data_IF_036618604665
#
_entry.id   IF_036618604665
#
_cell.length_a   1.000
_cell.length_b   1.000
_cell.length_c   1.000
_cell.angle_alpha   90.00
_cell.angle_beta   90.00
_cell.angle_gamma   90.00
#
_symmetry.space_group_name_H-M   'P 1'
#
loop_
_entity.id
_entity.type
_entity.pdbx_description
1 polymer ?
#
# COMPACT_ATOMS: atom_id res chain seq x y z
N UNK A 1 -7.84 -49.58 18.11
CA UNK A 1 -7.24 -48.02 18.55
C UNK A 1 -7.83 -47.61 17.41
N UNK A 2 -8.20 -46.12 17.79
CA UNK A 2 -9.33 -45.59 16.95
C UNK A 2 -8.67 -45.02 15.19
N UNK A 3 -9.22 -45.53 14.63
CA UNK A 3 -9.52 -44.96 12.95
C UNK A 3 -10.28 -44.24 12.71
N UNK A 4 -9.33 -42.72 12.62
CA UNK A 4 -9.77 -41.81 11.97
C UNK A 4 -9.56 -41.13 10.62
N UNK A 5 -9.49 -41.56 9.02
CA UNK A 5 -9.18 -41.49 7.96
C UNK A 5 -10.88 -40.43 8.01
N UNK A 6 -9.73 -39.29 7.92
CA UNK A 6 -11.28 -38.12 8.09
C UNK A 6 -10.94 -37.89 6.23
N UNK A 7 -11.86 -38.31 5.48
CA UNK A 7 -12.43 -37.47 4.41
C UNK A 7 -12.97 -36.46 4.27
N UNK A 8 -12.08 -35.43 3.94
CA UNK A 8 -12.39 -33.96 3.82
C UNK A 8 -12.26 -33.82 2.12
N UNK A 9 -13.62 -33.80 1.78
CA UNK A 9 -13.81 -33.61 0.49
C UNK A 9 -12.68 -31.60 -0.05
N UNK A 10 -11.90 -31.84 -0.94
CA UNK A 10 -11.42 -30.86 -1.07
C UNK A 10 -11.92 -30.42 -2.65
N UNK A 11 -12.64 -29.85 -2.96
CA UNK A 11 -13.50 -29.27 -3.92
C UNK A 11 -12.38 -28.73 -4.93
N UNK A 12 -12.00 -29.60 -6.18
CA UNK A 12 -11.70 -29.00 -7.35
C UNK A 12 -11.24 -27.50 -7.54
N UNK A 13 -9.99 -27.04 -7.60
CA UNK A 13 -9.39 -26.32 -7.92
C UNK A 13 -8.55 -26.29 -9.00
N UNK A 14 -8.82 -26.22 -10.30
CA UNK A 14 -7.79 -26.74 -11.46
C UNK A 14 -6.83 -25.68 -11.42
N UNK A 15 -5.63 -25.32 -10.93
CA UNK A 15 -4.63 -24.88 -10.87
C UNK A 15 -3.91 -24.78 -12.68
N UNK A 16 -4.36 -24.29 -13.59
CA UNK A 16 -3.39 -24.29 -14.78
C UNK A 16 -2.61 -22.88 -14.12
N UNK A 17 -1.31 -23.23 -14.16
CA UNK A 17 -0.26 -22.21 -14.07
C UNK A 17 0.37 -21.12 -14.96
N UNK A 18 -0.65 -20.43 -15.66
CA UNK A 18 0.16 -19.25 -15.90
C UNK A 18 -0.40 -18.11 -15.84
N UNK A 19 0.03 -17.06 -14.80
CA UNK A 19 0.16 -15.66 -14.94
C UNK A 19 0.52 -15.16 -13.22
N UNK A 20 1.35 -14.00 -13.05
CA UNK A 20 1.83 -13.28 -12.20
C UNK A 20 0.50 -12.77 -10.99
N UNK A 21 -0.26 -13.43 -11.11
CA UNK A 21 -1.39 -13.29 -9.67
C UNK A 21 -0.39 -13.23 -8.14
N UNK A 22 -0.12 -12.33 -7.95
CA UNK A 22 0.10 -11.50 -6.61
C UNK A 22 -0.90 -12.20 -5.77
N UNK A 23 -0.46 -13.76 -5.55
CA UNK A 23 -1.67 -14.32 -4.67
C UNK A 23 -0.72 -14.23 -3.26
N UNK A 24 -2.19 -13.15 -2.66
CA UNK A 24 -1.93 -12.58 -1.36
C UNK A 24 -1.66 -13.71 -0.61
N UNK A 25 -0.84 -14.54 0.08
CA UNK A 25 -1.22 -15.13 0.99
C UNK A 25 -1.99 -14.87 2.11
N UNK A 26 -3.08 -15.63 2.63
CA UNK A 26 -3.80 -15.37 3.81
C UNK A 26 -3.01 -15.60 4.97
N UNK A 27 -3.52 -14.94 6.42
CA UNK A 27 -3.13 -15.83 7.53
C UNK A 27 -3.42 -17.00 7.70
N UNK A 28 -4.43 -17.65 7.45
CA UNK A 28 -4.64 -19.08 7.71
C UNK A 28 -3.77 -20.11 6.98
N UNK A 29 -3.56 -19.38 5.40
CA UNK A 29 -2.59 -20.49 4.72
C UNK A 29 -0.87 -20.30 5.56
N UNK A 30 -0.81 -19.50 6.71
CA UNK A 30 0.64 -19.61 6.81
C UNK A 30 0.57 -20.62 8.09
N UNK A 31 -0.71 -20.48 8.90
CA UNK A 31 -1.17 -21.02 9.85
C UNK A 31 -0.89 -22.82 9.67
N UNK A 32 -1.74 -22.82 8.37
CA UNK A 32 -1.39 -24.61 7.97
C UNK A 32 -0.07 -24.77 7.58
N UNK A 33 0.58 -24.03 7.25
CA UNK A 33 2.16 -24.29 6.63
C UNK A 33 2.69 -24.37 8.09
N UNK A 34 2.93 -23.97 9.14
CA UNK A 34 3.44 -24.22 10.76
C UNK A 34 3.05 -25.31 11.28
N UNK A 35 1.54 -25.59 11.16
CA UNK A 35 1.02 -27.09 11.34
C UNK A 35 1.53 -28.05 10.88
N UNK A 36 1.27 -28.31 9.58
CA UNK A 36 2.32 -29.11 8.76
C UNK A 36 3.41 -29.35 8.97
N UNK A 37 4.56 -28.80 9.17
CA UNK A 37 6.01 -28.43 9.55
C UNK A 37 6.29 -29.31 11.02
N UNK A 38 4.98 -28.64 12.13
CA UNK A 38 5.25 -29.16 13.49
C UNK A 38 4.93 -30.89 13.58
N UNK A 39 3.35 -30.99 12.31
CA UNK A 39 3.37 -32.63 12.11
C UNK A 39 4.57 -32.93 11.27
N UNK A 40 5.38 -32.62 10.97
CA UNK A 40 6.50 -33.63 10.26
C UNK A 40 5.86 -33.89 8.90
N UNK A 41 5.31 -32.97 8.24
CA UNK A 41 4.85 -33.07 6.86
C UNK A 41 6.45 -32.61 6.01
N UNK A 42 5.97 -33.09 4.69
CA UNK A 42 7.13 -32.28 3.71
C UNK A 42 6.95 -31.03 3.30
N UNK A 43 7.69 -30.21 2.78
CA UNK A 43 7.21 -28.88 2.03
C UNK A 43 6.18 -29.13 0.81
N UNK A 44 6.73 -30.32 0.02
CA UNK A 44 6.20 -30.72 -1.24
C UNK A 44 4.58 -30.86 -0.79
N UNK A 45 4.38 -31.61 0.05
CA UNK A 45 2.90 -32.49 0.72
C UNK A 45 2.35 -31.04 1.02
N UNK A 46 2.91 -30.01 2.08
CA UNK A 46 2.21 -28.91 2.17
C UNK A 46 1.91 -27.69 0.87
N UNK A 47 3.08 -28.14 0.23
CA UNK A 47 2.55 -27.34 -0.96
C UNK A 47 1.41 -27.73 -1.88
N UNK A 48 1.12 -29.18 -2.03
CA UNK A 48 0.40 -29.79 -2.31
C UNK A 48 -1.16 -29.95 -2.29
N UNK A 49 -1.15 -29.76 -1.06
CA UNK A 49 -2.74 -29.65 -0.25
C UNK A 49 -3.25 -28.70 0.17
N UNK A 50 -2.36 -27.52 0.12
CA UNK A 50 -2.62 -26.10 0.36
C UNK A 50 -2.72 -25.61 -1.01
N UNK A 51 -2.98 -26.13 -2.18
CA UNK A 51 -2.58 -25.70 -3.79
C UNK A 51 -1.78 -24.17 -3.70
N UNK A 52 -0.47 -23.91 -2.71
CA UNK A 52 0.49 -22.86 -2.74
C UNK A 52 1.56 -23.48 -3.44
N UNK A 53 1.54 -22.05 -3.85
CA UNK A 53 3.35 -22.41 -4.58
C UNK A 53 4.55 -22.53 -3.45
N UNK A 54 5.68 -23.37 -3.77
CA UNK A 54 6.57 -24.55 -2.66
C UNK A 54 7.20 -23.26 -2.64
N UNK A 55 7.62 -22.02 -3.32
CA UNK A 55 8.55 -21.14 -2.89
C UNK A 55 7.58 -20.22 -1.53
N UNK A 56 6.46 -20.36 -1.48
CA UNK A 56 5.78 -19.56 -0.36
C UNK A 56 5.75 -20.52 0.82
N UNK A 57 5.42 -21.54 0.52
CA UNK A 57 5.69 -22.91 1.67
C UNK A 57 6.85 -23.04 2.10
N UNK A 58 8.28 -22.82 1.38
CA UNK A 58 9.41 -22.51 1.40
C UNK A 58 9.49 -21.30 2.46
N UNK A 59 9.30 -19.97 2.18
CA UNK A 59 9.27 -18.74 2.58
C UNK A 59 8.65 -18.96 4.57
N UNK A 60 7.47 -19.36 4.40
CA UNK A 60 7.47 -19.37 5.90
C UNK A 60 6.96 -20.81 6.39
N UNK A 61 7.79 -21.56 6.13
CA UNK A 61 8.42 -22.85 6.60
C UNK A 61 9.15 -22.72 7.97
N UNK A 62 10.05 -21.77 7.99
CA UNK A 62 11.46 -21.78 8.85
C UNK A 62 10.88 -20.14 9.43
N UNK A 63 9.74 -19.49 8.93
CA UNK A 63 9.61 -18.01 9.71
C UNK A 63 8.87 -18.23 10.93
N UNK A 64 9.48 -17.55 11.66
CA UNK A 64 9.07 -17.35 13.21
C UNK A 64 7.44 -16.89 13.11
N UNK A 65 7.16 -17.25 14.40
CA UNK A 65 5.96 -16.48 15.06
C UNK A 65 5.24 -15.20 14.05
N UNK A 66 6.38 -14.48 14.21
CA UNK A 66 5.91 -12.95 13.53
C UNK A 66 5.86 -12.94 12.07
N UNK A 67 5.95 -13.87 11.04
CA UNK A 67 5.89 -14.08 9.57
C UNK A 67 4.70 -13.78 9.66
N UNK A 68 3.44 -12.70 9.48
CA UNK A 68 2.28 -11.87 8.81
C UNK A 68 2.10 -12.35 7.51
N UNK A 69 0.89 -12.09 7.20
CA UNK A 69 0.45 -12.68 5.62
C UNK A 69 0.88 -11.34 5.28
N UNK A 70 1.37 -10.33 5.79
CA UNK A 70 0.95 -9.08 5.29
C UNK A 70 1.75 -8.82 4.31
N UNK A 71 1.25 -8.33 3.30
CA UNK A 71 1.86 -8.19 1.73
C UNK A 71 3.15 -7.36 1.91
N UNK A 72 4.29 -7.22 2.02
CA UNK A 72 5.34 -6.90 2.34
C UNK A 72 5.58 -5.46 1.26
N UNK A 73 4.32 -4.76 1.16
CA UNK A 73 4.42 -3.23 0.90
C UNK A 73 5.64 -2.46 0.78
N UNK A 74 6.41 -2.85 -0.42
CA UNK A 74 7.48 -2.10 -0.48
C UNK A 74 7.46 -0.33 -0.27
N UNK A 75 7.71 0.07 0.82
CA UNK A 75 7.67 1.39 1.04
C UNK A 75 8.72 2.17 0.19
N UNK A 76 7.81 2.20 -1.24
CA UNK A 76 9.09 3.16 -2.20
C UNK A 76 9.02 4.46 -1.01
N UNK A 77 10.39 4.93 -0.89
CA UNK A 77 10.41 6.10 0.02
C UNK A 77 10.61 6.98 -1.63
N UNK A 78 9.67 7.76 -1.15
CA UNK A 78 9.16 8.67 -2.12
C UNK A 78 10.23 9.61 -2.18
N UNK A 79 11.23 9.31 -3.22
CA UNK A 79 12.46 10.74 -3.25
C UNK A 79 11.81 12.43 -3.06
N UNK A 80 10.83 12.17 -3.31
CA UNK A 80 10.27 13.83 -3.26
C UNK A 80 9.43 14.08 -2.30
N UNK A 81 9.54 12.99 -1.22
CA UNK A 81 8.68 13.59 0.04
C UNK A 81 9.37 14.16 1.39
N UNK A 82 10.79 14.59 1.24
CA UNK A 82 11.70 15.60 1.66
C UNK A 82 11.01 17.11 1.31
N UNK A 83 10.47 17.12 -0.14
CA UNK A 83 10.29 18.09 -1.27
C UNK A 83 8.84 18.69 -1.11
N UNK A 84 7.90 17.76 -0.23
CA UNK A 84 6.89 17.55 0.21
C UNK A 84 6.34 18.93 -0.02
N UNK A 85 6.47 20.02 1.01
CA UNK A 85 6.02 21.43 0.87
C UNK A 85 6.39 22.32 0.09
N UNK A 86 7.38 22.00 -0.67
CA UNK A 86 7.73 22.91 -1.52
C UNK A 86 7.43 22.63 -3.04
N UNK A 87 6.78 21.26 -3.31
CA UNK A 87 6.30 20.88 -4.38
C UNK A 87 4.39 21.64 -4.66
N UNK A 88 4.26 21.54 -2.82
CA UNK A 88 2.82 22.17 -2.95
C UNK A 88 2.63 23.33 -3.05
N UNK A 89 3.34 24.02 -2.80
CA UNK A 89 3.70 25.55 -2.81
C UNK A 89 3.85 26.08 -3.96
N UNK A 90 5.02 25.64 -4.69
CA UNK A 90 4.77 25.63 -6.32
C UNK A 90 3.73 25.47 -7.46
N UNK A 91 2.95 24.48 -7.15
CA UNK A 91 1.73 23.82 -7.89
C UNK A 91 0.07 24.52 -7.43
N UNK A 92 0.71 24.44 -6.10
CA UNK A 92 -0.95 25.34 -5.91
C UNK A 92 -0.30 27.43 -6.42
N UNK A 93 0.93 27.79 -6.54
CA UNK A 93 1.49 28.97 -7.45
C UNK A 93 0.77 28.83 -8.91
N UNK A 94 1.21 27.70 -9.47
CA UNK A 94 1.24 27.93 -10.85
C UNK A 94 0.25 27.29 -11.17
N UNK A 95 -0.17 26.08 -10.47
CA UNK A 95 -1.30 24.55 -10.89
C UNK A 95 -0.24 24.05 -12.21
N UNK A 96 0.75 24.22 -13.02
CA UNK A 96 1.33 23.43 -13.90
C UNK A 96 2.71 22.44 -13.22
N UNK A 97 2.83 21.38 -13.33
CA UNK A 97 3.64 20.19 -13.34
C UNK A 97 5.26 20.05 -13.88
N UNK A 98 4.61 21.31 -14.98
CA UNK A 98 5.94 21.20 -15.77
C UNK A 98 6.99 22.15 -15.32
N UNK A 99 6.53 23.84 -14.71
CA UNK A 99 6.92 24.33 -14.39
C UNK A 99 7.14 24.36 -12.57
N UNK A 100 6.37 22.92 -11.86
CA UNK A 100 7.19 22.29 -10.74
C UNK A 100 8.14 22.15 -10.69
N UNK A 101 8.64 21.24 -12.05
CA UNK A 101 9.67 20.51 -12.12
C UNK A 101 11.22 21.11 -12.71
N UNK A 102 10.68 22.43 -13.61
CA UNK A 102 12.06 23.27 -13.80
C UNK A 102 12.19 24.35 -12.61
N UNK A 103 11.41 24.62 -12.04
CA UNK A 103 11.95 24.80 -10.76
C UNK A 103 12.89 24.34 -9.62
N UNK A 104 12.31 22.91 -9.21
CA UNK A 104 12.47 22.02 -8.93
C UNK A 104 14.25 21.72 -9.28
N UNK A 105 14.50 21.68 -10.69
CA UNK A 105 15.30 21.43 -11.41
C UNK A 105 16.82 22.44 -10.84
N UNK A 106 16.13 24.03 -10.90
CA UNK A 106 17.10 24.75 -10.82
C UNK A 106 18.26 24.29 -9.02
N UNK A 107 16.99 23.78 -7.91
CA UNK A 107 18.01 23.70 -6.78
C UNK A 107 18.38 22.73 -6.93
N UNK A 108 19.79 22.52 -7.00
CA UNK A 108 21.00 21.45 -6.72
C UNK A 108 20.66 20.18 -5.47
N UNK A 109 19.88 20.37 -4.88
CA UNK A 109 19.46 19.74 -3.30
C UNK A 109 18.28 18.80 -4.26
N UNK A 110 17.75 18.67 -5.01
CA UNK A 110 16.89 17.67 -5.55
C UNK A 110 17.02 16.60 -6.86
N UNK A 111 16.88 15.61 -6.95
CA UNK A 111 17.39 14.55 -7.89
C UNK A 111 16.63 15.08 -9.30
N UNK A 112 17.16 15.14 -9.95
CA UNK A 112 16.19 15.18 -11.45
C UNK A 112 15.01 14.31 -11.44
N UNK A 113 13.32 14.15 -11.96
CA UNK A 113 12.63 13.32 -11.77
C UNK A 113 11.87 13.40 -13.03
N UNK A 114 11.34 12.69 -13.13
CA UNK A 114 10.17 12.32 -14.59
C UNK A 114 8.98 13.41 -13.93
N UNK A 115 8.76 13.86 -14.94
CA UNK A 115 6.99 14.73 -15.29
C UNK A 115 6.15 13.93 -14.42
N UNK A 116 6.21 12.40 -15.15
CA UNK A 116 5.19 11.23 -14.59
C UNK A 116 5.09 11.21 -12.91
N UNK A 117 6.37 11.13 -11.91
CA UNK A 117 6.64 11.15 -10.59
C UNK A 117 5.95 12.45 -9.96
N UNK A 118 6.22 13.50 -10.74
CA UNK A 118 5.56 15.10 -9.99
C UNK A 118 4.29 14.70 -10.17
N UNK A 119 3.67 14.81 -11.10
CA UNK A 119 1.82 14.21 -11.46
C UNK A 119 1.31 13.36 -10.73
N UNK A 120 1.81 12.15 -10.50
CA UNK A 120 1.69 10.89 -9.27
C UNK A 120 1.97 11.74 -7.46
N UNK A 121 2.94 12.07 -7.90
CA UNK A 121 2.64 12.61 -6.66
C UNK A 121 1.64 13.55 -6.03
N UNK A 122 1.88 14.83 -7.37
CA UNK A 122 0.56 15.74 -7.20
C UNK A 122 -0.89 15.39 -6.87
N UNK A 123 -1.16 14.21 -7.31
CA UNK A 123 -2.43 13.63 -7.74
C UNK A 123 -3.39 13.06 -6.08
N UNK A 124 -1.90 12.64 -5.65
CA UNK A 124 -2.48 12.03 -4.00
C UNK A 124 -3.11 13.56 -3.00
N UNK A 125 -2.08 14.64 -3.18
CA UNK A 125 -2.57 15.65 -2.51
C UNK A 125 -3.77 16.87 -3.11
N UNK A 126 -4.02 16.40 -4.57
CA UNK A 126 -5.30 17.45 -5.21
C UNK A 126 -6.16 17.77 -4.25
N UNK A 127 -7.00 16.58 -3.25
CA UNK A 127 -8.11 16.54 -2.40
C UNK A 127 -7.77 17.89 -1.24
N UNK A 128 -6.48 17.59 -1.11
CA UNK A 128 -6.04 18.63 -0.20
C UNK A 128 -5.71 19.70 -0.22
N UNK A 129 -5.04 19.68 -1.46
CA UNK A 129 -4.72 21.02 -1.94
C UNK A 129 -6.12 22.10 -2.45
N UNK A 130 -7.65 21.60 -2.70
CA UNK A 130 -8.59 22.17 -2.88
C UNK A 130 -9.05 22.69 -1.91
N UNK A 131 -9.29 21.37 -0.84
CA UNK A 131 -9.49 21.90 0.76
C UNK A 131 -8.87 23.46 1.06
N UNK A 132 -7.68 23.43 1.34
CA UNK A 132 -6.88 24.23 1.51
C UNK A 132 -7.18 26.01 0.75
N UNK A 133 -7.31 25.28 -1.11
CA UNK A 133 -7.77 26.60 -1.39
C UNK A 133 -9.19 27.06 -1.51
N UNK A 134 -10.22 26.44 -0.92
CA UNK A 134 -11.70 26.83 -0.49
C UNK A 134 -11.67 27.37 0.97
N UNK A 135 -10.42 27.47 1.61
CA UNK A 135 -10.38 28.08 2.74
C UNK A 135 -9.56 29.16 2.66
N UNK A 136 -8.77 29.19 1.58
CA UNK A 136 -8.43 30.60 1.49
C UNK A 136 -9.52 31.81 0.25
N UNK A 137 -10.27 31.23 -0.22
CA UNK A 137 -11.33 32.11 -1.11
C UNK A 137 -12.43 32.36 -0.50
N UNK A 138 -12.71 31.40 0.79
CA UNK A 138 -13.77 31.75 1.83
C UNK A 138 -13.02 32.47 2.82
N UNK A 139 -12.93 33.21 3.32
CA UNK A 139 -12.32 33.55 4.88
C UNK A 139 -13.87 33.58 5.87
N UNK A 140 -13.76 32.30 6.96
CA UNK A 140 -14.32 31.84 7.74
C UNK A 140 -15.35 33.24 7.96
N UNK A 141 -16.77 32.65 7.66
CA UNK A 141 -17.96 33.90 8.16
C UNK A 141 -17.60 34.33 9.57
N UNK A 142 -16.63 35.63 9.63
CA UNK A 142 -17.47 36.48 11.09
C UNK A 142 -18.45 36.13 11.38
N UNK A 143 -18.68 36.08 12.62
CA UNK A 143 -20.40 36.09 12.78
C UNK A 143 -20.44 37.71 12.91
N UNK A 144 -21.38 37.89 12.32
CA UNK A 144 -21.59 39.71 12.25
C UNK A 144 -21.98 39.88 13.50
N UNK A 145 -21.02 41.11 14.01
CA UNK A 145 -21.02 41.67 15.39
C UNK A 145 -22.56 42.42 15.46
N UNK A 146 -23.33 42.74 14.68
CA UNK A 146 -24.27 43.41 14.76
C UNK A 146 -25.60 42.72 15.56
N UNK A 147 -26.15 41.85 16.55
CA UNK A 147 -26.29 41.75 17.43
C UNK A 147 -26.04 41.60 18.80
N UNK A 148 -25.83 43.01 19.24
CA UNK A 148 -25.73 43.76 20.24
C UNK A 148 -26.26 45.36 20.32
N UNK A 149 -27.12 45.28 21.00
CA UNK A 149 -27.93 46.74 21.49
C UNK A 149 -28.90 46.66 20.61
N UNK A 150 -29.98 46.79 21.29
CA UNK A 150 -30.95 47.96 21.73
C UNK A 150 -32.43 47.34 21.80
N UNK A 151 -32.92 47.37 23.51
CA UNK A 151 -34.48 47.58 23.98
C UNK A 151 -35.35 47.07 23.33
#
# INVERSE_FOLDING_TARGET
>A
MIDVKQQHSVSQWSFNGTAREDHVIHDFQIRRIREFHERGYSQRQAATELGINRRTVRKYWNAGSDADATPRTRKRHRVLEPFAQKIRKLYAQHRNCRIVREELEKDKGIPSVALRTIQEFVQQYKRELAIEEHKRIRPSSSPDPAKTTTM
#
